data_IF_486479340241
#
_entry.id   IF_486479340241
#
_cell.length_a   1.000
_cell.length_b   1.000
_cell.length_c   1.000
_cell.angle_alpha   90.00
_cell.angle_beta   90.00
_cell.angle_gamma   90.00
#
_symmetry.space_group_name_H-M   'P 1'
#
loop_
_entity.id
_entity.type
_entity.pdbx_description
1 polymer ?
#
# COMPACT_ATOMS: atom_id res chain seq x y z
N UNK A 1 -9.90 2.97 2.54
CA UNK A 1 -9.12 3.31 1.54
C UNK A 1 -10.08 4.02 0.20
N UNK A 2 -11.16 2.56 -0.27
CA UNK A 2 -11.72 2.94 -1.49
C UNK A 2 -12.52 4.18 -1.78
N UNK A 3 -13.32 4.07 -0.27
CA UNK A 3 -14.30 5.48 -0.72
C UNK A 3 -13.79 6.74 -0.24
N UNK A 4 -12.50 6.70 0.10
CA UNK A 4 -11.25 8.22 0.23
C UNK A 4 -10.68 8.75 -1.20
N UNK A 5 -10.73 7.17 -1.31
CA UNK A 5 -9.85 7.27 -2.47
C UNK A 5 -10.82 8.27 -3.86
N UNK A 6 -12.13 7.46 -4.09
CA UNK A 6 -12.98 8.12 -4.74
C UNK A 6 -13.77 9.24 -4.31
N UNK A 7 -13.70 9.82 -3.87
CA UNK A 7 -14.11 10.94 -2.57
C UNK A 7 -13.02 12.32 -2.96
N UNK A 8 -11.79 11.93 -3.03
CA UNK A 8 -10.24 12.48 -3.02
C UNK A 8 -10.49 12.74 -4.88
N UNK A 9 -10.50 11.82 -5.48
CA UNK A 9 -10.67 11.93 -7.02
C UNK A 9 -11.30 13.18 -7.88
N UNK A 10 -13.07 12.56 -6.96
CA UNK A 10 -14.01 13.63 -7.36
C UNK A 10 -13.96 14.80 -7.02
N UNK A 11 -13.01 15.04 -6.08
CA UNK A 11 -12.96 16.71 -5.46
C UNK A 11 -11.55 17.30 -6.35
N UNK A 12 -10.84 16.52 -6.98
CA UNK A 12 -9.57 16.96 -7.18
C UNK A 12 -9.57 16.87 -8.96
N UNK A 13 -10.68 15.89 -9.28
CA UNK A 13 -11.55 16.46 -10.71
C UNK A 13 -12.72 17.78 -11.06
N UNK A 14 -12.39 18.31 -9.84
CA UNK A 14 -13.50 19.33 -9.69
C UNK A 14 -14.65 19.02 -10.31
N UNK A 15 -15.04 17.52 -10.16
CA UNK A 15 -16.50 17.46 -10.58
C UNK A 15 -17.60 17.73 -9.53
N UNK A 16 -17.14 18.00 -8.31
CA UNK A 16 -17.61 18.33 -7.61
C UNK A 16 -16.18 19.73 -6.49
N UNK A 17 -16.98 20.93 -6.26
CA UNK A 17 -16.07 22.04 -5.87
C UNK A 17 -16.11 21.57 -4.50
N UNK A 18 -15.58 21.44 -3.55
CA UNK A 18 -15.21 21.57 -2.28
C UNK A 18 -14.57 22.64 -1.46
N UNK A 19 -15.09 23.42 -1.13
CA UNK A 19 -14.24 24.64 -0.49
C UNK A 19 -13.66 24.08 1.15
N UNK A 20 -11.88 23.33 1.15
CA UNK A 20 -11.55 23.10 2.23
C UNK A 20 -11.84 23.89 3.28
N UNK A 21 -11.31 25.18 2.95
CA UNK A 21 -11.43 26.49 3.79
C UNK A 21 -12.58 26.63 4.74
N UNK A 22 -13.80 26.42 3.95
CA UNK A 22 -15.28 26.34 4.70
C UNK A 22 -14.95 25.13 6.02
N UNK A 23 -15.67 25.55 7.24
CA UNK A 23 -15.74 24.19 7.68
C UNK A 23 -17.17 23.67 7.75
N UNK A 24 -17.88 24.26 6.85
CA UNK A 24 -19.23 23.15 6.93
C UNK A 24 -19.13 22.68 5.71
N UNK A 25 -18.51 22.70 4.78
CA UNK A 25 -17.93 22.14 3.35
C UNK A 25 -16.88 20.58 3.96
N UNK A 26 -16.41 20.69 4.71
CA UNK A 26 -14.81 20.07 5.23
C UNK A 26 -15.91 18.89 5.84
N UNK A 27 -16.70 19.13 6.87
CA UNK A 27 -17.58 18.14 7.47
C UNK A 27 -18.66 17.45 6.91
N UNK A 28 -19.14 17.99 5.75
CA UNK A 28 -19.85 17.55 4.48
C UNK A 28 -19.35 16.33 4.11
N UNK A 29 -18.21 16.59 3.15
CA UNK A 29 -17.29 16.02 2.49
C UNK A 29 -16.78 14.82 3.55
N UNK A 30 -16.31 14.62 4.53
CA UNK A 30 -16.55 13.67 5.67
C UNK A 30 -17.10 12.45 5.82
N UNK A 31 -18.56 13.57 6.32
CA UNK A 31 -19.77 13.10 6.13
C UNK A 31 -20.04 12.17 4.79
N UNK A 32 -19.91 12.88 4.04
CA UNK A 32 -19.93 11.87 2.70
C UNK A 32 -19.29 10.61 2.55
N UNK A 33 -17.91 11.16 2.73
CA UNK A 33 -16.83 9.93 2.63
C UNK A 33 -17.12 8.64 3.86
N UNK A 34 -17.77 9.19 4.74
CA UNK A 34 -18.09 7.82 5.56
C UNK A 34 -19.26 7.28 5.19
N UNK A 35 -20.44 7.72 4.63
CA UNK A 35 -21.47 7.35 3.76
C UNK A 35 -20.99 6.31 2.79
N UNK A 36 -20.43 6.94 1.56
CA UNK A 36 -19.87 5.95 0.99
C UNK A 36 -19.38 5.13 1.76
N UNK A 37 -18.16 4.95 2.54
CA UNK A 37 -17.53 3.75 3.30
C UNK A 37 -18.51 2.74 3.59
N UNK A 38 -19.84 3.46 4.27
CA UNK A 38 -20.63 2.53 5.09
C UNK A 38 -21.37 1.21 3.61
N UNK A 39 -21.36 2.20 2.67
CA UNK A 39 -22.48 1.69 1.13
C UNK A 39 -21.45 0.45 0.69
N UNK A 40 -20.41 0.80 0.66
CA UNK A 40 -19.25 -0.23 -0.07
C UNK A 40 -19.35 -1.27 0.64
N UNK A 41 -18.93 -0.83 2.26
CA UNK A 41 -18.95 -2.29 3.60
C UNK A 41 -20.10 -2.76 3.40
N UNK A 42 -21.48 -2.22 3.06
CA UNK A 42 -22.39 -3.28 2.91
C UNK A 42 -22.52 -3.86 1.45
N UNK A 43 -22.39 -3.39 0.29
CA UNK A 43 -22.04 -3.88 -0.82
C UNK A 43 -21.12 -5.37 -1.08
N UNK A 44 -19.92 -4.66 -0.36
CA UNK A 44 -18.71 -5.96 -0.27
C UNK A 44 -19.32 -6.99 0.51
N UNK A 45 -19.52 -6.80 2.00
CA UNK A 45 -20.37 -7.99 2.71
C UNK A 45 -21.28 -9.01 1.92
N UNK A 46 -21.78 -7.98 1.22
CA UNK A 46 -23.42 -9.17 0.31
C UNK A 46 -22.68 -9.58 -0.65
N UNK A 47 -21.62 -8.83 -1.42
CA UNK A 47 -20.44 -9.52 -2.71
C UNK A 47 -19.86 -11.14 -2.08
N UNK A 48 -18.85 -10.37 -1.25
CA UNK A 48 -18.54 -11.43 -0.42
C UNK A 48 -19.26 -12.87 -0.12
N UNK A 49 -20.62 -12.82 1.04
CA UNK A 49 -21.10 -14.15 0.45
C UNK A 49 -21.79 -14.35 -0.21
N UNK A 50 -22.37 -13.93 -1.43
CA UNK A 50 -22.77 -13.88 -2.66
C UNK A 50 -22.23 -14.87 -3.39
N UNK A 51 -20.66 -14.46 -3.58
CA UNK A 51 -19.64 -15.28 -4.22
C UNK A 51 -19.41 -16.50 -4.32
N UNK A 52 -19.97 -16.75 -2.47
CA UNK A 52 -19.66 -18.58 -2.10
C UNK A 52 -18.73 -18.73 -1.32
N UNK A 53 -17.92 -17.10 -1.00
CA UNK A 53 -15.86 -17.78 -0.36
C UNK A 53 -16.46 -18.83 0.60
N UNK A 54 -17.45 -18.39 1.83
CA UNK A 54 -17.60 -18.87 3.14
C UNK A 54 -18.64 -20.05 2.72
N UNK A 55 -19.06 -20.76 1.40
CA UNK A 55 -19.24 -22.10 0.82
C UNK A 55 -20.90 -21.46 0.65
N UNK A 56 -21.27 -22.65 -0.16
CA UNK A 56 -22.73 -22.67 -1.11
C UNK A 56 -23.48 -21.80 -0.32
N UNK A 57 -24.05 -21.16 -1.24
CA UNK A 57 -25.64 -20.47 0.25
C UNK A 57 -26.97 -21.15 0.60
N UNK A 58 -26.58 -22.40 -0.36
CA UNK A 58 -27.89 -23.51 0.27
C UNK A 58 -26.89 -24.61 1.04
N UNK A 59 -25.68 -24.41 1.42
CA UNK A 59 -25.12 -25.75 2.46
C UNK A 59 -25.08 -24.40 3.63
N UNK A 60 -24.63 -23.44 3.97
CA UNK A 60 -24.93 -22.24 5.09
C UNK A 60 -26.23 -21.98 5.39
N UNK A 61 -27.36 -22.09 4.21
CA UNK A 61 -29.09 -21.35 5.27
C UNK A 61 -28.95 -20.48 4.96
N UNK A 62 -30.14 -19.24 4.74
CA UNK A 62 -30.53 -17.95 4.55
C UNK A 62 -30.14 -17.25 5.78
N UNK A 63 -30.07 -17.65 7.12
CA UNK A 63 -30.10 -17.44 8.12
C UNK A 63 -28.70 -17.48 8.46
N UNK A 64 -27.71 -17.86 8.38
CA UNK A 64 -26.75 -17.63 8.71
C UNK A 64 -25.54 -16.76 7.80
N UNK A 65 -26.30 -16.99 6.44
CA UNK A 65 -25.41 -15.95 5.39
C UNK A 65 -25.66 -14.76 6.23
N UNK A 66 -27.22 -14.24 6.30
CA UNK A 66 -27.76 -12.85 7.07
C UNK A 66 -26.70 -12.39 7.93
N UNK A 67 -26.61 -13.34 9.28
CA UNK A 67 -25.72 -13.14 10.64
C UNK A 67 -24.10 -12.74 9.87
N UNK A 68 -23.90 -13.38 8.93
CA UNK A 68 -22.12 -13.17 8.27
C UNK A 68 -22.29 -11.85 7.65
N UNK A 69 -23.31 -11.45 6.92
CA UNK A 69 -23.66 -9.94 6.18
C UNK A 69 -23.78 -8.84 7.27
N UNK A 70 -24.32 -9.36 8.27
CA UNK A 70 -24.72 -8.15 9.36
C UNK A 70 -23.01 -8.43 10.36
N UNK A 71 -22.41 -9.01 10.79
CA UNK A 71 -20.94 -9.03 11.59
C UNK A 71 -20.23 -8.59 10.57
N UNK A 72 -20.06 -8.63 9.49
CA UNK A 72 -19.50 -8.10 8.83
C UNK A 72 -19.95 -6.31 8.71
N UNK A 73 -20.46 -6.12 8.20
CA UNK A 73 -20.89 -4.59 8.37
C UNK A 73 -21.05 -3.89 9.80
N UNK A 74 -21.13 -4.99 10.69
CA UNK A 74 -20.78 -4.29 12.01
C UNK A 74 -18.97 -3.88 12.05
N UNK A 75 -18.65 -4.81 12.06
CA UNK A 75 -17.32 -4.54 11.95
C UNK A 75 -16.72 -3.49 11.52
N UNK A 76 -17.17 -3.69 10.24
CA UNK A 76 -16.69 -2.58 9.04
C UNK A 76 -16.95 -1.16 10.13
N UNK A 77 -18.42 -1.08 10.49
CA UNK A 77 -18.66 0.14 11.10
C UNK A 77 -17.68 0.64 12.33
N UNK A 78 -17.04 -0.48 13.10
CA UNK A 78 -16.25 0.16 14.09
C UNK A 78 -15.06 0.04 13.11
N UNK A 79 -14.54 -0.48 12.46
CA UNK A 79 -13.41 0.01 11.63
C UNK A 79 -13.10 1.52 11.21
N UNK A 80 -14.81 2.17 10.62
CA UNK A 80 -14.75 3.35 10.18
C UNK A 80 -14.52 4.22 11.36
N UNK A 81 -14.98 3.74 12.52
CA UNK A 81 -15.52 4.70 13.53
C UNK A 81 -13.84 4.84 14.44
N UNK A 82 -13.43 4.05 13.69
CA UNK A 82 -11.81 4.10 15.18
C UNK A 82 -10.85 4.40 13.86
N UNK A 83 -11.24 4.63 12.98
CA UNK A 83 -10.18 5.89 12.30
C UNK A 83 -10.48 7.15 12.39
N UNK A 84 -12.32 7.43 12.56
CA UNK A 84 -12.70 8.62 12.82
C UNK A 84 -11.93 9.22 14.18
N UNK A 85 -11.64 8.67 15.36
CA UNK A 85 -11.50 8.47 16.60
C UNK A 85 -9.71 8.98 16.68
N UNK A 86 -8.80 8.00 15.49
CA UNK A 86 -7.96 8.73 15.55
C UNK A 86 -7.28 10.40 14.74
N UNK A 87 -8.24 10.08 13.86
CA UNK A 87 -8.03 11.41 13.16
C UNK A 87 -8.72 12.61 13.94
N UNK A 88 -9.70 12.46 15.04
CA UNK A 88 -10.14 13.99 15.54
C UNK A 88 -8.84 14.25 16.49
N UNK A 89 -7.28 13.56 16.97
CA UNK A 89 -6.43 13.67 17.55
C UNK A 89 -6.38 13.19 18.63
N UNK A 90 -6.84 11.65 18.84
CA UNK A 90 -6.55 10.84 19.80
C UNK A 90 -5.35 10.13 19.20
N UNK A 91 -5.09 9.76 18.04
CA UNK A 91 -3.94 9.11 17.49
C UNK A 91 -2.59 10.39 16.65
N UNK A 92 -1.38 9.91 16.82
CA UNK A 92 -0.80 10.48 15.92
C UNK A 92 -0.60 10.19 14.04
N UNK A 93 -1.72 10.31 13.78
CA UNK A 93 -2.00 10.53 12.46
C UNK A 93 -3.01 9.49 12.14
N UNK A 94 -3.26 8.85 10.43
CA UNK A 94 -4.58 8.45 10.07
C UNK A 94 -4.79 6.87 10.57
N UNK A 95 -6.11 6.34 10.88
CA UNK A 95 -6.00 5.00 11.32
C UNK A 95 -5.74 4.08 10.13
N UNK A 96 -6.31 4.56 8.74
CA UNK A 96 -5.94 3.38 7.56
C UNK A 96 -4.60 3.24 7.71
N UNK A 97 -3.39 4.27 7.82
CA UNK A 97 -2.25 4.05 7.80
C UNK A 97 -1.62 2.84 8.44
N UNK A 98 -2.07 3.58 9.88
CA UNK A 98 -1.54 2.19 10.88
C UNK A 98 -2.26 0.71 11.06
N UNK A 99 -3.68 0.73 10.41
CA UNK A 99 -3.87 -0.28 10.17
C UNK A 99 -3.23 -1.00 9.33
N UNK A 100 -2.59 -0.60 8.35
CA UNK A 100 -1.91 -1.26 7.11
C UNK A 100 -0.50 -1.74 7.85
N UNK A 101 0.28 -0.39 7.91
CA UNK A 101 1.15 -1.01 8.38
C UNK A 101 1.38 -2.03 9.75
N UNK A 102 0.36 -2.03 11.13
CA UNK A 102 0.50 -3.12 11.33
C UNK A 102 0.25 -4.89 10.83
N UNK A 103 -0.78 -4.72 9.87
CA UNK A 103 -0.89 -5.83 9.50
C UNK A 103 0.28 -6.81 8.96
N UNK A 104 0.53 -5.56 7.94
CA UNK A 104 2.21 -5.99 7.22
C UNK A 104 3.26 -7.13 7.80
N UNK A 105 3.36 -5.60 9.24
CA UNK A 105 4.21 -5.93 10.08
C UNK A 105 4.02 -7.58 11.00
N UNK A 106 3.01 -7.41 11.22
CA UNK A 106 2.40 -9.00 11.54
C UNK A 106 2.22 -10.24 10.56
N UNK A 107 2.19 -9.87 9.29
CA UNK A 107 2.59 -10.81 8.43
C UNK A 107 3.96 -11.61 8.30
N UNK A 108 4.85 -10.62 8.23
CA UNK A 108 6.21 -10.84 8.65
C UNK A 108 6.51 -11.40 9.60
N UNK A 109 6.20 -10.95 10.95
CA UNK A 109 6.73 -12.04 12.04
C UNK A 109 6.26 -13.16 12.16
N UNK A 110 4.54 -13.15 11.78
CA UNK A 110 3.74 -14.85 11.73
C UNK A 110 5.15 -15.48 10.63
N UNK A 111 5.28 -15.13 9.34
CA UNK A 111 6.30 -15.89 8.45
C UNK A 111 7.56 -16.14 8.87
N UNK A 112 7.92 -15.10 9.51
CA UNK A 112 9.57 -15.95 9.99
C UNK A 112 9.05 -16.68 11.53
N UNK A 113 8.37 -16.72 12.29
CA UNK A 113 8.25 -17.12 13.63
C UNK A 113 7.55 -17.82 13.85
N UNK A 114 6.39 -18.12 12.54
CA UNK A 114 5.21 -19.31 12.86
C UNK A 114 5.42 -20.56 13.24
N UNK A 115 5.40 -20.70 14.93
CA UNK A 115 4.74 -21.98 15.34
C UNK A 115 4.43 -23.24 14.85
N UNK A 116 3.43 -22.94 13.81
CA UNK A 116 2.85 -24.08 13.20
C UNK A 116 3.43 -25.07 11.88
N UNK A 117 3.39 -26.57 12.43
CA UNK A 117 4.06 -27.48 11.48
C UNK A 117 3.30 -27.54 10.13
N UNK A 118 3.54 -27.64 9.13
CA UNK A 118 2.63 -27.93 7.73
C UNK A 118 3.67 -29.45 7.32
N UNK A 119 2.55 -30.68 7.15
CA UNK A 119 3.29 -32.05 7.10
C UNK A 119 3.02 -31.92 5.15
N UNK A 120 3.84 -31.32 4.60
CA UNK A 120 4.10 -31.77 3.30
C UNK A 120 4.73 -33.08 3.17
N UNK A 121 4.52 -34.06 2.39
CA UNK A 121 4.43 -35.37 2.04
C UNK A 121 6.15 -36.07 2.64
N UNK A 122 6.98 -35.25 2.98
CA UNK A 122 8.49 -35.72 3.25
C UNK A 122 8.95 -35.16 5.07
N UNK A 123 7.43 -34.62 5.65
CA UNK A 123 7.56 -34.84 7.32
C UNK A 123 7.16 -32.95 7.42
N UNK A 124 6.89 -33.88 9.18
CA UNK A 124 6.42 -32.57 9.75
C UNK A 124 7.42 -31.14 9.72
N UNK A 125 7.12 -30.09 8.86
CA UNK A 125 8.02 -29.13 8.40
C UNK A 125 7.36 -27.64 9.27
N UNK A 126 8.26 -26.59 9.82
CA UNK A 126 7.59 -25.69 10.55
C UNK A 126 7.50 -24.63 9.17
N UNK A 127 6.57 -23.74 9.18
CA UNK A 127 6.12 -22.66 8.47
C UNK A 127 7.30 -21.52 8.88
N UNK A 128 7.85 -21.00 9.79
CA UNK A 128 8.48 -19.93 10.10
C UNK A 128 9.81 -20.41 9.26
N UNK A 129 9.92 -19.60 8.57
CA UNK A 129 11.50 -19.37 7.83
C UNK A 129 12.64 -19.82 9.35
N UNK A 130 12.77 -19.12 10.65
CA UNK A 130 13.60 -18.91 11.65
C UNK A 130 13.58 -20.51 12.71
N UNK A 131 11.89 -20.77 12.76
CA UNK A 131 11.88 -21.61 13.46
C UNK A 131 12.49 -23.37 12.72
N UNK A 132 11.84 -23.08 11.63
CA UNK A 132 12.59 -24.05 10.92
C UNK A 132 13.50 -24.51 10.40
N UNK A 133 14.61 -23.16 10.73
CA UNK A 133 15.83 -23.15 10.99
C UNK A 133 16.69 -24.18 11.68
N UNK A 134 15.94 -23.93 12.78
CA UNK A 134 16.59 -24.11 13.86
C UNK A 134 16.40 -25.58 14.42
N UNK A 135 14.87 -26.12 14.08
CA UNK A 135 14.16 -27.26 13.94
C UNK A 135 15.24 -28.25 12.92
N UNK A 136 15.80 -27.85 11.37
CA UNK A 136 16.38 -28.75 10.71
C UNK A 136 17.85 -28.76 11.36
N UNK A 137 18.00 -27.78 11.41
CA UNK A 137 19.85 -27.34 12.23
C UNK A 137 20.01 -28.31 13.49
N UNK A 138 18.81 -28.79 14.18
CA UNK A 138 19.14 -29.34 15.73
C UNK A 138 18.85 -30.96 15.69
N UNK A 139 17.90 -31.44 14.37
CA UNK A 139 17.09 -32.79 13.93
C UNK A 139 18.27 -33.64 13.48
N UNK A 140 18.55 -32.81 12.13
CA UNK A 140 19.71 -33.53 11.22
C UNK A 140 20.83 -33.42 11.17
N UNK A 141 21.67 -35.17 11.17
CA UNK A 141 23.17 -34.69 10.88
C UNK A 141 23.86 -34.19 9.89
N UNK A 142 23.05 -34.01 8.71
CA UNK A 142 23.67 -33.75 7.30
C UNK A 142 23.60 -32.45 7.24
N UNK A 143 24.30 -30.90 8.45
CA UNK A 143 24.53 -29.68 8.39
C UNK A 143 24.25 -29.25 6.93
N UNK A 144 24.67 -29.67 5.80
CA UNK A 144 25.56 -29.08 4.04
C UNK A 144 23.79 -28.91 3.60
N UNK A 145 23.44 -30.55 3.67
CA UNK A 145 22.13 -30.48 2.76
C UNK A 145 20.52 -30.32 3.50
N UNK A 146 20.43 -29.79 5.02
CA UNK A 146 19.29 -29.68 5.86
C UNK A 146 20.35 -28.04 5.37
N UNK A 147 20.51 -27.16 4.75
CA UNK A 147 21.09 -25.78 5.24
C UNK A 147 20.49 -25.30 3.89
N UNK A 148 20.93 -26.25 2.60
CA UNK A 148 20.67 -26.08 1.43
C UNK A 148 19.08 -26.37 1.17
N UNK A 149 18.32 -27.38 1.81
CA UNK A 149 17.02 -27.24 1.90
C UNK A 149 16.11 -26.24 3.01
N UNK A 150 16.50 -25.58 3.57
CA UNK A 150 15.97 -24.56 4.43
C UNK A 150 16.38 -23.30 3.52
N UNK A 151 17.31 -23.05 2.59
CA UNK A 151 17.60 -21.84 1.82
C UNK A 151 16.63 -21.72 0.69
N UNK A 152 16.08 -23.10 0.10
CA UNK A 152 15.78 -23.12 -1.02
C UNK A 152 14.42 -24.10 -1.16
N UNK A 153 13.29 -23.69 -0.07
CA UNK A 153 12.27 -24.56 -0.18
C UNK A 153 11.64 -23.45 -0.90
N UNK A 154 10.56 -24.52 -1.87
CA UNK A 154 9.50 -23.62 -2.98
C UNK A 154 8.46 -23.65 -2.33
N UNK A 155 7.88 -24.24 -1.34
CA UNK A 155 6.63 -24.67 -0.30
C UNK A 155 6.61 -23.49 0.49
N UNK A 156 7.33 -23.31 0.88
CA UNK A 156 7.21 -22.61 2.62
C UNK A 156 8.30 -21.26 2.61
N UNK A 157 8.30 -20.02 3.34
CA UNK A 157 8.87 -19.08 3.54
C UNK A 157 10.27 -19.30 3.77
N UNK A 158 11.48 -18.88 3.11
CA UNK A 158 12.77 -19.08 3.15
C UNK A 158 13.79 -18.59 3.67
N UNK A 159 14.57 -18.42 4.29
CA UNK A 159 15.63 -18.19 5.47
C UNK A 159 15.95 -16.83 3.93
N UNK A 160 16.14 -17.24 2.77
CA UNK A 160 16.83 -16.57 1.88
C UNK A 160 15.55 -15.21 1.76
N UNK A 161 14.57 -15.48 1.59
CA UNK A 161 13.31 -14.48 1.36
C UNK A 161 13.20 -13.43 2.61
N UNK A 162 14.03 -13.84 4.04
CA UNK A 162 13.78 -13.21 4.94
C UNK A 162 15.16 -12.10 4.78
N UNK A 163 16.04 -12.69 4.55
CA UNK A 163 17.36 -12.26 4.18
C UNK A 163 17.40 -10.93 2.88
N UNK A 164 16.78 -11.10 1.95
CA UNK A 164 15.73 -10.57 0.83
C UNK A 164 14.98 -9.07 1.57
N UNK A 165 14.26 -9.66 2.49
CA UNK A 165 13.01 -8.50 3.08
C UNK A 165 13.83 -7.96 3.90
N UNK A 166 15.21 -8.00 4.77
CA UNK A 166 15.83 -7.43 5.16
C UNK A 166 16.85 -6.59 4.43
N UNK A 167 17.46 -6.56 3.53
CA UNK A 167 18.26 -6.42 2.34
C UNK A 167 17.28 -5.32 1.31
N UNK A 168 16.09 -5.78 1.15
CA UNK A 168 14.95 -4.10 0.99
C UNK A 168 14.75 -3.53 1.77
N UNK A 169 14.62 -3.61 2.59
CA UNK A 169 14.12 -2.72 3.83
C UNK A 169 14.93 -1.89 3.99
N UNK A 170 16.66 -2.12 4.47
CA UNK A 170 17.83 -0.79 3.92
C UNK A 170 17.75 -0.27 3.10
N UNK A 171 17.32 -1.04 2.02
CA UNK A 171 17.37 0.09 0.73
C UNK A 171 16.48 0.82 0.83
N UNK A 172 15.13 0.54 1.38
CA UNK A 172 13.54 1.61 1.29
C UNK A 172 14.16 2.55 2.23
N UNK A 173 14.86 2.24 3.31
CA UNK A 173 15.18 3.27 4.34
C UNK A 173 16.28 4.02 3.94
N UNK A 174 17.13 3.75 3.00
CA UNK A 174 17.90 4.30 2.31
C UNK A 174 17.71 5.78 1.68
N UNK A 175 16.95 5.55 0.33
CA UNK A 175 15.72 5.78 -0.36
C UNK A 175 14.79 7.19 -0.04
N UNK A 176 14.37 6.61 1.48
CA UNK A 176 13.36 7.58 1.99
C UNK A 176 14.37 8.98 2.77
N UNK A 177 15.62 8.92 2.44
CA UNK A 177 16.47 10.03 3.31
C UNK A 177 16.92 10.71 2.03
N UNK A 178 16.05 10.75 0.96
CA UNK A 178 16.57 11.51 -0.14
C UNK A 178 15.92 12.58 -0.12
N UNK A 179 15.97 13.99 0.48
CA UNK A 179 15.49 15.00 0.42
C UNK A 179 16.43 16.37 -0.17
N UNK A 180 15.01 17.31 -1.28
CA UNK A 180 15.95 18.63 -1.65
C UNK A 180 15.77 19.51 -1.10
N UNK A 181 16.59 19.76 -0.12
CA UNK A 181 16.24 21.20 0.92
C UNK A 181 16.43 22.30 0.00
N UNK A 182 15.18 22.83 -0.42
CA UNK A 182 15.15 24.24 -0.95
C UNK A 182 15.69 25.28 0.40
N UNK A 183 16.73 26.44 0.21
CA UNK A 183 16.76 27.53 0.69
C UNK A 183 15.25 28.49 0.76
N UNK A 184 15.01 28.75 2.26
CA UNK A 184 14.20 29.74 2.70
C UNK A 184 14.52 30.71 3.46
N UNK A 185 13.65 32.13 3.38
CA UNK A 185 13.67 33.51 4.13
C UNK A 185 12.70 33.51 4.51
N UNK A 186 12.48 33.51 5.75
CA UNK A 186 10.96 34.06 6.34
C UNK A 186 10.90 35.62 6.28
N UNK A 187 10.39 36.47 5.72
CA UNK A 187 9.99 37.63 5.45
C UNK A 187 9.61 38.13 7.08
N UNK A 188 8.86 37.57 7.99
CA UNK A 188 8.43 38.12 9.08
C UNK A 188 9.65 38.22 10.58
N UNK A 189 10.84 37.27 10.18
CA UNK A 189 11.66 36.93 11.48
C UNK A 189 13.06 37.45 10.50
N UNK A 190 13.55 38.69 10.15
CA UNK A 190 14.57 39.02 9.90
C UNK A 190 15.95 37.87 10.18
N UNK A 191 16.65 37.87 9.46
CA UNK A 191 18.33 36.47 9.86
C UNK A 191 17.72 35.43 10.10
N UNK A 192 16.35 34.92 10.54
CA UNK A 192 16.13 33.52 10.29
C UNK A 192 16.14 33.15 8.90
N UNK A 193 17.05 31.85 8.52
CA UNK A 193 17.02 30.99 7.41
C UNK A 193 16.41 29.87 8.03
N UNK A 194 15.62 29.56 7.10
CA UNK A 194 14.74 27.94 7.06
C UNK A 194 14.97 27.20 5.38
N UNK A 195 15.20 25.94 5.50
CA UNK A 195 15.27 25.29 4.07
C UNK A 195 13.99 24.48 4.67
N UNK A 196 13.31 24.46 2.80
CA UNK A 196 11.78 23.60 2.77
C UNK A 196 12.50 22.49 1.98
N UNK A 197 12.47 21.50 3.04
CA UNK A 197 12.96 19.85 2.09
C UNK A 197 11.56 19.75 1.50
N UNK A 198 11.88 19.32 0.25
CA UNK A 198 10.79 18.52 -1.11
C UNK A 198 11.70 17.10 -1.00
N UNK A 199 10.55 16.27 -0.17
CA UNK A 199 11.29 15.12 -0.50
C UNK A 199 11.10 14.20 -1.82
N UNK A 200 11.95 13.46 -1.85
CA UNK A 200 11.06 12.27 -3.48
C UNK A 200 9.87 11.74 -3.53
N UNK A 201 9.89 11.17 -2.19
CA UNK A 201 8.45 10.45 -1.59
C UNK A 201 7.37 11.01 -0.95
N UNK A 202 7.45 12.23 -0.93
CA UNK A 202 6.27 12.95 -0.10
C UNK A 202 4.63 13.13 -0.65
N UNK A 203 4.89 12.66 -2.02
CA UNK A 203 2.99 12.45 -2.91
C UNK A 203 3.21 11.00 -3.15
N UNK A 204 4.63 9.77 -3.37
CA UNK A 204 4.52 8.85 -3.84
C UNK A 204 3.67 7.82 -3.08
N UNK A 205 3.77 8.11 -1.66
CA UNK A 205 3.57 6.70 -1.18
C UNK A 205 1.51 6.66 -1.02
N UNK A 206 0.96 7.44 -1.29
CA UNK A 206 -0.41 7.28 -1.34
C UNK A 206 -0.55 6.97 -2.48
N UNK A 207 0.18 7.68 -3.39
CA UNK A 207 -0.27 6.93 -5.05
C UNK A 207 0.28 5.21 -5.05
N UNK A 208 1.17 4.84 -4.34
CA UNK A 208 1.03 3.18 -4.45
C UNK A 208 0.05 2.67 -3.49
N UNK A 209 -0.41 3.08 -2.34
CA UNK A 209 -1.23 2.52 -1.73
C UNK A 209 -2.65 2.54 -2.65
N UNK A 210 -3.17 3.72 -3.42
CA UNK A 210 -3.84 3.52 -4.22
C UNK A 210 -3.96 2.71 -5.97
N UNK A 211 -2.90 2.39 -5.93
CA UNK A 211 -2.57 1.46 -6.91
C UNK A 211 -2.67 0.13 -6.44
N UNK A 212 -2.36 -0.26 -5.27
CA UNK A 212 -2.65 -1.55 -5.13
C UNK A 212 -3.75 -1.95 -4.70
N UNK A 213 -4.34 -1.01 -3.66
CA UNK A 213 -5.79 -0.66 -3.33
C UNK A 213 -6.76 -1.13 -4.89
N UNK A 214 -6.65 -0.08 -5.89
CA UNK A 214 -6.96 -0.05 -7.29
C UNK A 214 -6.89 -1.96 -7.42
N UNK A 215 -5.66 -2.48 -7.56
CA UNK A 215 -5.74 -3.60 -8.21
C UNK A 215 -6.39 -4.95 -7.24
N UNK A 216 -5.50 -4.76 -6.31
CA UNK A 216 -7.23 -5.32 -5.14
C UNK A 216 -8.47 -5.67 -5.04
N UNK A 217 -9.00 -4.46 -5.60
CA UNK A 217 -10.26 -4.04 -5.82
C UNK A 217 -10.48 -4.80 -7.05
N UNK A 218 -9.98 -4.68 -7.79
CA UNK A 218 -9.88 -5.23 -9.68
C UNK A 218 -9.76 -6.76 -9.55
N UNK A 219 -8.90 -7.68 -8.81
CA UNK A 219 -8.70 -8.74 -8.36
C UNK A 219 -10.09 -9.31 -7.72
N UNK A 220 -10.60 -8.75 -6.54
CA UNK A 220 -11.67 -9.18 -6.22
C UNK A 220 -13.06 -9.18 -6.79
N UNK A 221 -13.18 -8.10 -7.54
CA UNK A 221 -13.93 -8.20 -8.80
C UNK A 221 -13.85 -9.24 -9.79
N UNK A 222 -12.69 -9.34 -10.49
CA UNK A 222 -12.83 -10.45 -10.94
C UNK A 222 -12.54 -12.06 -11.03
N UNK A 223 -12.37 -12.01 -9.46
CA UNK A 223 -12.93 -13.11 -8.86
C UNK A 223 -14.33 -13.27 -8.14
N UNK A 224 -14.72 -12.74 -8.14
CA UNK A 224 -16.29 -12.54 -8.07
C UNK A 224 -17.24 -12.70 -9.60
N UNK A 225 -16.73 -12.61 -10.51
CA UNK A 225 -17.28 -12.02 -11.60
C UNK A 225 -16.97 -13.79 -12.04
N UNK A 226 -15.80 -13.70 -12.37
CA UNK A 226 -15.32 -15.46 -12.48
C UNK A 226 -16.33 -16.88 -11.81
N UNK A 227 -16.42 -16.75 -10.33
CA UNK A 227 -17.05 -17.43 -9.81
C UNK A 227 -18.92 -17.94 -10.16
N UNK A 228 -19.15 -16.52 -10.67
CA UNK A 228 -20.45 -16.28 -10.60
C UNK A 228 -20.95 -16.23 -12.27
N UNK A 229 -20.49 -16.21 -13.34
CA UNK A 229 -20.52 -16.24 -14.65
C UNK A 229 -18.59 -16.71 -15.48
N UNK A 230 -18.90 -18.11 -15.60
CA UNK A 230 -18.11 -18.94 -15.96
C UNK A 230 -17.57 -19.02 -17.74
N UNK A 231 -18.66 -18.92 -18.12
CA UNK A 231 -19.24 -19.15 -19.50
C UNK A 231 -19.18 -18.01 -20.24
N UNK A 232 -18.71 -16.35 -19.58
CA UNK A 232 -19.16 -15.44 -20.36
C UNK A 232 -17.48 -15.05 -21.10
N UNK A 233 -17.32 -14.86 -22.53
CA UNK A 233 -16.07 -14.76 -22.57
C UNK A 233 -15.52 -13.27 -22.29
N UNK A 234 -16.02 -12.56 -22.10
CA UNK A 234 -15.14 -10.71 -21.15
C UNK A 234 -15.02 -11.42 -19.63
N UNK A 235 -15.55 -12.39 -19.04
CA UNK A 235 -14.92 -12.76 -17.50
C UNK A 235 -14.03 -13.73 -17.83
N UNK A 236 -13.66 -14.47 -18.83
CA UNK A 236 -12.30 -15.43 -19.36
C UNK A 236 -11.49 -14.44 -19.65
N UNK A 237 -11.56 -13.33 -20.44
CA UNK A 237 -10.70 -12.03 -20.71
C UNK A 237 -9.96 -11.49 -19.62
N UNK A 238 -10.92 -10.78 -19.01
CA UNK A 238 -10.78 -10.67 -17.62
C UNK A 238 -9.50 -11.26 -16.66
N UNK A 239 -9.87 -12.96 -16.17
CA UNK A 239 -9.08 -13.46 -15.37
C UNK A 239 -9.82 -14.54 -15.41
N UNK A 240 -8.86 -15.99 -15.69
CA UNK A 240 -9.38 -17.12 -15.10
C UNK A 240 -8.46 -17.65 -13.87
N UNK A 241 -9.40 -18.02 -12.80
CA UNK A 241 -9.17 -18.00 -11.10
C UNK A 241 -8.99 -19.62 -11.63
N UNK A 242 -7.88 -20.17 -10.37
CA UNK A 242 -8.15 -21.28 -10.09
C UNK A 242 -7.59 -21.80 -8.46
N UNK A 243 -8.41 -22.22 -7.68
CA UNK A 243 -8.17 -22.47 -6.41
C UNK A 243 -7.51 -23.61 -6.10
N UNK A 244 -6.25 -23.28 -5.50
CA UNK A 244 -5.47 -24.43 -4.93
C UNK A 244 -5.85 -25.05 -3.83
N UNK A 245 -6.36 -26.14 -3.79
CA UNK A 245 -6.37 -27.17 -2.83
C UNK A 245 -5.89 -27.22 -1.00
N UNK A 246 -4.87 -26.71 -1.66
CA UNK A 246 -3.81 -26.67 0.17
C UNK A 246 -4.07 -25.09 0.69
N UNK A 247 -4.13 -23.70 0.23
CA UNK A 247 -4.54 -22.61 0.84
C UNK A 247 -5.10 -21.73 0.02
N UNK A 248 -6.51 -21.08 0.60
CA UNK A 248 -7.44 -20.38 0.19
C UNK A 248 -7.16 -19.42 -0.93
N UNK A 249 -5.42 -19.21 -1.35
CA UNK A 249 -5.18 -18.39 -3.04
C UNK A 249 -5.80 -18.69 -3.63
N UNK A 250 -6.45 -18.11 -4.37
CA UNK A 250 -7.06 -18.08 -5.85
C UNK A 250 -6.08 -17.95 -6.65
N UNK A 251 -4.89 -18.75 -7.67
CA UNK A 251 -3.87 -18.38 -8.61
C UNK A 251 -4.35 -17.29 -9.53
N UNK A 252 -4.59 -16.49 -10.57
CA UNK A 252 -4.94 -16.63 -11.57
C UNK A 252 -3.93 -17.12 -12.68
N UNK A 253 -4.49 -17.77 -13.39
CA UNK A 253 -3.97 -19.00 -14.48
C UNK A 253 -3.75 -18.17 -15.60
N UNK A 254 -4.91 -17.27 -16.22
CA UNK A 254 -5.48 -16.33 -16.87
C UNK A 254 -5.50 -15.36 -17.58
N UNK A 255 -6.10 -14.89 -18.58
CA UNK A 255 -6.69 -13.17 -18.47
C UNK A 255 -5.32 -12.02 -18.21
N UNK A 256 -6.03 -10.51 -17.90
CA UNK A 256 -5.73 -9.87 -17.83
C UNK A 256 -5.29 -9.83 -16.25
N UNK A 257 -5.46 -10.02 -15.34
CA UNK A 257 -5.76 -10.60 -14.27
C UNK A 257 -3.98 -11.68 -14.07
N UNK A 258 -3.92 -12.31 -14.58
CA UNK A 258 -2.59 -13.21 -14.78
C UNK A 258 -1.17 -12.06 -15.36
N UNK A 259 -1.64 -11.20 -16.16
CA UNK A 259 -0.09 -10.08 -16.53
C UNK A 259 -0.13 -8.86 -15.21
N UNK A 260 -1.25 -8.95 -14.63
CA UNK A 260 -1.00 -7.53 -13.73
C UNK A 260 -0.35 -8.09 -12.48
N UNK A 261 -0.43 -10.09 -12.13
CA UNK A 261 -0.41 -10.57 -10.99
C UNK A 261 1.37 -10.12 -10.62
N UNK A 262 1.88 -10.44 -9.64
CA UNK A 262 3.22 -10.25 -9.39
C UNK A 262 3.78 -11.96 -10.05
N UNK A 263 4.51 -12.16 -10.62
CA UNK A 263 5.25 -13.63 -10.74
C UNK A 263 5.74 -14.09 -9.50
N UNK A 264 5.35 -15.19 -8.77
CA UNK A 264 5.81 -15.61 -7.33
C UNK A 264 7.56 -16.07 -7.33
N UNK A 265 7.63 -16.46 -8.67
CA UNK A 265 8.92 -17.48 -8.51
C UNK A 265 10.48 -17.03 -9.43
N UNK A 266 11.05 -16.98 -9.20
CA UNK A 266 12.48 -16.69 -9.81
C UNK A 266 12.55 -17.48 -11.11
N UNK A 267 11.78 -18.59 -11.06
CA UNK A 267 11.58 -20.00 -12.22
C UNK A 267 10.54 -19.66 -13.08
N UNK A 268 9.33 -19.06 -12.72
CA UNK A 268 8.26 -18.33 -13.54
C UNK A 268 8.42 -16.93 -14.37
N UNK A 269 9.79 -16.20 -14.04
CA UNK A 269 10.22 -15.48 -14.61
C UNK A 269 10.42 -15.78 -15.17
N UNK A 270 11.44 -16.65 -15.97
CA UNK A 270 12.34 -17.43 -16.77
C UNK A 270 11.33 -18.37 -17.82
N UNK A 271 10.77 -18.50 -17.43
CA UNK A 271 9.40 -19.21 -18.33
C UNK A 271 8.89 -18.19 -19.01
N UNK A 272 8.19 -17.59 -18.49
CA UNK A 272 6.98 -16.24 -18.89
C UNK A 272 7.70 -15.15 -18.86
N UNK A 273 8.75 -14.54 -19.78
CA UNK A 273 9.36 -13.44 -20.23
C UNK A 273 8.37 -12.12 -20.90
N UNK A 274 7.76 -12.90 -21.35
CA UNK A 274 6.54 -11.42 -21.69
C UNK A 274 5.68 -11.12 -20.48
N UNK A 275 5.12 -12.23 -19.67
CA UNK A 275 4.47 -11.70 -18.44
C UNK A 275 5.48 -10.52 -17.42
N UNK A 276 6.17 -11.12 -17.16
CA UNK A 276 7.02 -10.18 -16.30
C UNK A 276 7.50 -8.70 -17.11
N UNK A 277 7.39 -8.67 -18.43
CA UNK A 277 7.90 -6.91 -19.49
C UNK A 277 6.61 -6.68 -19.11
N UNK A 278 5.24 -7.25 -19.46
CA UNK A 278 4.03 -6.32 -19.13
C UNK A 278 3.41 -6.09 -17.86
N UNK A 279 4.16 -6.77 -16.56
CA UNK A 279 4.11 -6.35 -15.12
C UNK A 279 4.62 -5.39 -14.66
N UNK A 280 5.92 -5.50 -15.27
CA UNK A 280 7.11 -4.32 -15.51
C UNK A 280 6.78 -3.05 -15.70
N UNK A 281 6.06 -2.75 -16.86
CA UNK A 281 5.46 -1.42 -17.99
C UNK A 281 3.84 -1.20 -16.67
N UNK A 282 3.49 -2.13 -16.24
CA UNK A 282 2.06 -1.87 -15.79
C UNK A 282 2.14 -1.31 -14.35
N UNK A 283 3.28 -1.78 -13.52
CA UNK A 283 3.27 -1.05 -12.18
C UNK A 283 4.51 -0.07 -12.29
N UNK A 284 5.35 0.55 -12.97
CA UNK A 284 5.88 1.71 -13.23
C UNK A 284 4.84 2.42 -14.16
N UNK A 285 3.92 2.11 -15.03
CA UNK A 285 2.98 3.24 -16.25
C UNK A 285 2.04 3.80 -15.19
N UNK A 286 1.46 2.71 -14.29
CA UNK A 286 0.42 2.57 -12.90
C UNK A 286 0.86 3.70 -12.21
N UNK A 287 2.17 3.62 -11.66
CA UNK A 287 2.56 4.49 -10.32
C UNK A 287 3.04 5.72 -11.12
N UNK A 288 3.69 5.69 -12.03
CA UNK A 288 4.27 6.77 -12.46
C UNK A 288 2.69 7.98 -12.90
N UNK A 289 1.64 7.36 -13.79
CA UNK A 289 0.37 8.39 -13.84
C UNK A 289 -0.31 8.73 -12.51
N UNK A 290 -0.38 7.54 -11.55
CA UNK A 290 -0.53 8.16 -10.49
C UNK A 290 -0.52 8.93 -9.56
N UNK A 291 0.83 9.17 -9.38
CA UNK A 291 2.00 9.98 -9.07
C UNK A 291 1.81 11.37 -9.23
N UNK A 292 1.46 11.51 -10.39
CA UNK A 292 1.36 12.66 -11.22
C UNK A 292 0.12 13.24 -11.22
N UNK A 293 -1.52 12.36 -11.20
CA UNK A 293 -2.23 13.04 -10.70
C UNK A 293 -2.81 12.84 -9.30
N UNK A 294 -2.00 12.04 -8.46
CA UNK A 294 -2.45 12.60 -7.31
C UNK A 294 -1.85 14.10 -6.85
N UNK A 295 -0.65 14.63 -7.17
CA UNK A 295 -0.41 15.81 -7.07
C UNK A 295 -1.19 16.99 -7.44
N UNK A 296 -1.99 17.11 -8.41
CA UNK A 296 -3.28 17.40 -8.55
C UNK A 296 -4.03 17.47 -7.88
N UNK A 297 -4.63 16.58 -7.46
CA UNK A 297 -6.13 15.34 -6.53
C UNK A 297 -5.78 16.54 -5.29
N UNK A 298 -4.16 15.87 -4.87
CA UNK A 298 -4.13 16.22 -3.02
C UNK A 298 -3.76 17.85 -2.85
N UNK A 299 -3.78 18.69 -3.74
CA UNK A 299 -3.83 20.20 -3.65
C UNK A 299 -1.65 20.45 -3.11
N UNK A 300 -1.27 19.53 -3.17
CA UNK A 300 0.29 19.23 -3.53
C UNK A 300 0.99 20.04 -4.42
N UNK A 301 0.32 20.92 -5.32
CA UNK A 301 0.47 20.95 -6.79
C UNK A 301 1.42 22.57 -6.55
N UNK A 302 2.22 22.72 -8.07
CA UNK A 302 3.03 24.00 -7.31
C UNK A 302 2.81 24.81 -7.07
N UNK A 303 1.55 25.39 -7.41
CA UNK A 303 0.33 26.33 -7.51
C UNK A 303 0.05 26.77 -6.32
N UNK A 304 -0.46 25.43 -5.52
CA UNK A 304 -1.16 25.41 -3.99
C UNK A 304 0.31 25.50 -3.17
N UNK A 305 1.25 24.68 -3.01
CA UNK A 305 2.60 24.63 -2.26
C UNK A 305 3.03 26.45 -2.55
N UNK A 306 2.82 26.98 -3.58
CA UNK A 306 3.27 28.39 -3.89
C UNK A 306 2.62 29.34 -3.28
N UNK A 307 0.95 29.03 -3.28
CA UNK A 307 0.07 29.78 -2.39
C UNK A 307 0.53 30.08 -1.10
N UNK A 308 0.24 28.54 -0.72
CA UNK A 308 0.56 28.28 0.57
C UNK A 308 2.34 28.53 1.57
N UNK A 309 2.77 29.10 0.66
CA UNK A 309 4.28 29.33 0.71
C UNK A 309 4.33 31.41 1.07
N UNK A 310 3.22 31.72 0.42
CA UNK A 310 2.85 33.01 -0.04
C UNK A 310 2.29 33.28 1.40
N UNK A 311 1.32 32.91 1.49
CA UNK A 311 0.55 33.16 2.71
C UNK A 311 1.26 33.00 3.79
N UNK A 312 1.95 32.10 3.71
CA UNK A 312 3.27 31.91 5.03
C UNK A 312 4.55 33.24 5.45
N UNK A 313 4.47 33.92 4.16
CA UNK A 313 5.34 34.97 4.15
C UNK A 313 6.70 34.41 3.61
N UNK A 314 6.98 33.38 3.03
CA UNK A 314 7.99 32.35 2.62
C UNK A 314 8.91 32.54 1.45
N UNK A 315 10.36 33.43 1.44
CA UNK A 315 10.46 33.56 0.18
C UNK A 315 11.99 32.86 0.04
N UNK A 316 12.37 31.81 -1.26
CA UNK A 316 13.63 31.96 -1.58
C UNK A 316 14.45 32.78 -1.55
N UNK A 317 15.85 31.77 -1.25
CA UNK A 317 16.77 32.68 -1.37
C UNK A 317 17.00 33.23 -2.54
N UNK A 318 17.11 34.16 -3.29
CA UNK A 318 17.76 34.99 -4.78
C UNK A 318 16.60 34.90 -5.49
N UNK A 319 15.48 34.46 -5.27
CA UNK A 319 14.53 34.56 -6.66
C UNK A 319 13.44 35.86 -5.66
N UNK A 320 12.20 36.36 -6.72
CA UNK A 320 11.37 36.87 -6.47
C UNK A 320 10.47 36.18 -6.20
N UNK A 321 8.99 37.11 -6.19
CA UNK A 321 7.97 36.46 -5.03
C UNK A 321 7.43 35.59 -6.46
N UNK A 322 7.47 36.28 -7.93
CA UNK A 322 6.86 35.25 -9.15
C UNK A 322 7.44 34.47 -9.82
N UNK A 323 8.82 34.18 -9.05
CA UNK A 323 9.73 33.17 -9.91
C UNK A 323 9.53 31.76 -9.06
N UNK A 324 8.99 32.13 -7.31
CA UNK A 324 8.75 31.26 -7.13
C UNK A 324 8.32 30.00 -7.34
N UNK A 325 6.78 30.17 -8.05
CA UNK A 325 5.78 29.18 -8.57
C UNK A 325 6.98 28.50 -10.11
N UNK A 326 8.18 29.16 -10.48
CA UNK A 326 8.88 28.41 -11.51
C UNK A 326 9.74 27.46 -11.00
N UNK A 327 10.36 28.12 -10.06
CA UNK A 327 11.03 27.00 -9.40
C UNK A 327 10.66 25.38 -8.70
N UNK A 328 9.58 25.70 -7.95
CA UNK A 328 8.85 25.10 -7.56
C UNK A 328 8.07 23.94 -8.90
N UNK A 329 7.52 24.68 -9.93
CA UNK A 329 7.37 23.56 -10.85
C UNK A 329 8.22 22.71 -11.91
N UNK A 330 10.22 23.48 -11.86
CA UNK A 330 10.88 22.77 -11.87
C UNK A 330 11.23 21.22 -11.14
N UNK A 331 11.14 21.55 -9.60
CA UNK A 331 11.12 20.36 -8.85
C UNK A 331 10.02 19.48 -8.73
N UNK A 332 8.94 20.28 -7.62
CA UNK A 332 7.73 19.18 -7.69
C UNK A 332 7.34 17.77 -8.80
N UNK A 333 7.40 18.36 -9.99
CA UNK A 333 6.36 17.33 -10.74
C UNK A 333 7.78 16.64 -11.01
N UNK A 334 8.49 16.45 -11.08
CA UNK A 334 9.99 15.60 -11.18
C UNK A 334 9.97 15.16 -10.27
N UNK A 335 10.27 15.12 -8.94
CA UNK A 335 10.28 14.90 -7.99
C UNK A 335 9.40 13.65 -7.41
N UNK A 336 7.73 13.90 -8.19
CA UNK A 336 7.09 13.17 -8.03
C UNK A 336 6.92 11.94 -8.74
N UNK A 337 6.83 12.20 -10.37
CA UNK A 337 7.14 11.31 -11.44
C UNK A 337 8.47 10.19 -11.25
N UNK A 338 9.45 10.57 -10.77
CA UNK A 338 10.81 10.07 -10.15
C UNK A 338 10.04 9.05 -9.32
N UNK A 339 9.80 10.03 -8.13
CA UNK A 339 9.42 9.11 -7.01
C UNK A 339 8.97 8.28 -7.18
N UNK A 340 7.37 8.04 -7.49
CA UNK A 340 6.43 7.07 -8.17
C UNK A 340 7.05 5.80 -8.92
N UNK A 341 7.98 6.38 -9.75
CA UNK A 341 9.08 5.43 -10.31
C UNK A 341 9.85 5.01 -9.69
N UNK A 342 10.52 5.15 -8.88
CA UNK A 342 11.62 4.72 -8.29
C UNK A 342 11.29 4.05 -6.97
N UNK A 343 9.62 4.16 -6.38
CA UNK A 343 8.79 3.07 -5.62
C UNK A 343 8.27 1.88 -6.65
N UNK A 344 8.01 2.31 -8.02
CA UNK A 344 7.14 0.45 -8.71
C UNK A 344 8.75 0.45 -8.72
N UNK A 345 9.58 0.87 -9.05
CA UNK A 345 11.51 -0.53 -9.24
C UNK A 345 11.44 -1.01 -7.95
N UNK A 346 11.80 -0.04 -7.06
CA UNK A 346 11.79 -0.52 -5.65
C UNK A 346 10.74 -1.98 -5.25
N UNK A 347 9.60 -1.84 -5.87
CA UNK A 347 8.22 -2.67 -5.34
C UNK A 347 8.81 -4.13 -6.17
N UNK A 348 9.00 -3.99 -7.54
CA UNK A 348 9.38 -4.85 -8.58
C UNK A 348 10.71 -5.79 -8.01
N UNK A 349 11.50 -4.82 -7.62
CA UNK A 349 12.65 -6.20 -7.25
C UNK A 349 12.44 -6.49 -6.13
N UNK A 350 11.68 -6.34 -5.33
CA UNK A 350 11.29 -6.52 -3.86
C UNK A 350 10.50 -7.93 -3.81
N UNK A 351 9.56 -8.30 -4.93
CA UNK A 351 8.79 -9.05 -5.47
C UNK A 351 9.29 -10.08 -6.02
N UNK A 352 10.14 -9.55 -7.36
CA UNK A 352 11.30 -10.29 -7.74
C UNK A 352 12.16 -11.20 -7.02
N UNK A 353 12.83 -10.82 -5.82
CA UNK A 353 13.68 -11.08 -4.54
C UNK A 353 12.98 -12.13 -3.63
N UNK A 354 11.82 -12.30 -4.12
CA UNK A 354 10.60 -13.36 -3.21
C UNK A 354 10.35 -12.80 -1.50
N UNK A 355 10.58 -11.13 -1.44
CA UNK A 355 10.60 -10.80 0.10
C UNK A 355 9.02 -10.70 0.58
N UNK A 356 9.21 -11.74 1.92
CA UNK A 356 8.20 -12.15 2.89
C UNK A 356 7.16 -10.78 2.88
N UNK A 357 5.72 -10.89 2.81
CA UNK A 357 5.22 -9.32 3.41
C UNK A 357 4.82 -8.89 2.42
N UNK A 358 5.07 -9.07 0.62
CA UNK A 358 5.01 -8.61 -0.36
C UNK A 358 5.55 -7.23 -0.80
N UNK A 359 6.74 -6.64 -1.94
CA UNK A 359 7.18 -5.74 -1.63
C UNK A 359 6.48 -4.48 -1.79
N UNK A 360 5.18 -4.19 -2.22
CA UNK A 360 4.52 -3.16 -2.05
C UNK A 360 4.00 -3.13 -0.98
N UNK A 361 3.89 -4.01 0.30
CA UNK A 361 3.82 -3.92 1.75
C UNK A 361 4.73 -4.00 2.21
N UNK A 362 6.03 -4.20 2.16
CA UNK A 362 7.37 -3.51 2.83
C UNK A 362 7.47 -2.54 2.91
N UNK A 363 7.32 -1.79 1.44
CA UNK A 363 7.39 0.16 1.50
C UNK A 363 6.31 0.77 2.16
N UNK A 364 5.26 0.00 1.82
CA UNK A 364 4.04 0.89 2.48
C UNK A 364 4.42 0.74 4.23
N UNK A 365 5.11 -0.11 4.73
CA UNK A 365 5.36 -0.19 6.01
C UNK A 365 6.20 0.89 6.65
N UNK A 366 7.54 0.39 6.14
CA UNK A 366 8.51 1.66 6.07
C UNK A 366 7.93 2.77 5.79
N UNK A 367 7.50 3.06 4.87
CA UNK A 367 7.18 4.82 4.87
C UNK A 367 6.34 5.12 5.68
N UNK A 368 5.06 4.07 5.90
CA UNK A 368 4.43 5.03 7.08
C UNK A 368 4.48 4.79 8.10
N UNK A 369 5.51 4.30 8.81
CA UNK A 369 6.75 4.54 9.88
C UNK A 369 7.62 5.65 10.34
N UNK A 370 7.94 5.33 9.06
CA UNK A 370 9.03 6.58 8.77
C UNK A 370 7.84 8.34 9.11
N UNK A 371 7.07 8.34 8.11
CA UNK A 371 6.39 9.41 7.96
C UNK A 371 5.66 9.86 9.68
N UNK A 372 5.24 8.70 10.66
CA UNK A 372 5.06 9.08 11.93
C UNK A 372 6.15 9.34 12.97
N UNK A 373 7.36 8.89 12.53
CA UNK A 373 8.62 9.22 13.36
C UNK A 373 8.73 10.90 13.18
N UNK A 374 8.65 11.22 12.16
CA UNK A 374 8.81 12.77 11.46
C UNK A 374 7.98 13.51 11.96
N UNK A 375 6.48 13.06 12.53
CA UNK A 375 5.29 13.81 12.41
C UNK A 375 5.98 13.87 13.52
N UNK A 376 6.12 12.92 14.56
CA UNK A 376 6.50 12.66 16.46
C UNK A 376 7.65 13.71 16.32
N UNK A 377 8.53 13.62 15.82
CA UNK A 377 9.87 14.63 15.90
C UNK A 377 9.61 16.47 15.53
N UNK A 378 8.79 16.37 14.43
CA UNK A 378 8.43 18.19 14.19
C UNK A 378 7.90 18.29 15.46
N UNK A 379 6.50 17.15 16.17
CA UNK A 379 5.94 17.80 17.42
C UNK A 379 6.68 18.09 18.48
N UNK A 380 7.67 17.27 18.65
CA UNK A 380 8.74 17.30 19.68
C UNK A 380 9.58 19.01 20.06
N UNK A 381 10.16 18.84 18.32
CA UNK A 381 10.66 20.15 17.61
C UNK A 381 10.26 21.82 18.26
N UNK A 382 8.35 21.76 17.58
CA UNK A 382 7.46 22.38 18.16
C UNK A 382 7.13 22.74 19.29
N UNK A 383 7.25 21.26 20.63
CA UNK A 383 6.43 21.46 21.73
C UNK A 383 7.96 22.24 22.71
N UNK A 384 9.41 21.78 22.44
CA UNK A 384 10.22 22.35 22.72
C UNK A 384 10.95 23.64 22.60
N UNK A 385 9.68 24.36 21.81
CA UNK A 385 10.16 26.07 21.26
C UNK A 385 9.16 26.72 22.39
N UNK A 386 8.12 25.90 22.87
CA UNK A 386 7.24 26.26 23.51
C UNK A 386 7.16 26.52 24.69
N UNK A 387 8.43 25.65 25.54
CA UNK A 387 9.10 25.37 26.83
C UNK A 387 10.33 25.94 26.57
#
# INVERSE_FOLDING_TARGET
VTSGMVMQLLAGSKIIEVDQSLKEDRVLFGGAQKLFGMLITMGEAVAYVMSGMYGDLRELGAGNSLLIIMQLFSAGIIVILLDELMQKGYGMGSGISLFIATNICESIIWKAFSPTTMNTGKGTEFEGAVVACFHFMASRSDKLLALKEAFYRQSAPNLTNLFATVLVFFIVIYFQGFQVNLPCKFHKIRGHRGTYPVRLFYTSNISIILQTCLVSNLYFMSQLLYQRFKSNMLVNLLGQWQDLEYGGDSIPIGGLAYYISPPTDMINIVDDPVRCFCYILFVLGSCAVFSKYWIEVSGSSSRDVAKMLRDRQILFKGYRDNSLLHVLNLYIPIAAAFGGMCIGVLTIVADFLGAIGSGTGILLAVTIIYQHIENAEREKEQGAMVF
#
